data_IF_653148282053
#
_entry.id   IF_653148282053
#
_cell.length_a   1.000
_cell.length_b   1.000
_cell.length_c   1.000
_cell.angle_alpha   90.00
_cell.angle_beta   90.00
_cell.angle_gamma   90.00
#
_symmetry.space_group_name_H-M   'P 1'
#
loop_
_entity.id
_entity.type
_entity.pdbx_description
1 polymer ?
#
# COMPACT_ATOMS: atom_id res chain seq x y z
N UNK A 1 -10.58 -0.79 0.87
CA UNK A 1 -10.61 -2.48 1.05
C UNK A 1 -9.65 -3.66 0.64
N UNK A 2 -9.24 -4.46 1.15
CA UNK A 2 -9.03 -5.49 0.74
C UNK A 2 -10.23 -6.49 0.13
N UNK A 3 -10.23 -6.83 -1.04
CA UNK A 3 -10.95 -7.83 -1.59
C UNK A 3 -10.32 -9.21 -2.01
N UNK A 4 -10.39 -10.29 -2.01
CA UNK A 4 -10.16 -11.66 -2.33
C UNK A 4 -8.58 -11.29 -2.09
N UNK A 5 -7.89 -11.03 -0.93
CA UNK A 5 -6.83 -10.92 -0.46
C UNK A 5 -6.12 -9.84 -1.35
N UNK A 6 -6.59 -9.38 -2.27
CA UNK A 6 -5.93 -8.25 -3.03
C UNK A 6 -6.60 -7.15 -3.43
N UNK A 7 -6.20 -6.56 -4.23
CA UNK A 7 -6.34 -4.98 -4.35
C UNK A 7 -7.81 -4.77 -5.11
N UNK A 8 -8.68 -3.85 -4.54
CA UNK A 8 -10.03 -3.48 -5.37
C UNK A 8 -9.92 -3.89 -6.87
N UNK A 9 -10.71 -4.30 -7.71
CA UNK A 9 -10.44 -4.11 -9.02
C UNK A 9 -10.22 -2.66 -9.69
N UNK A 10 -11.21 -1.49 -9.24
CA UNK A 10 -11.40 -0.04 -9.66
C UNK A 10 -9.25 0.56 -9.43
N UNK A 11 -9.13 0.00 -8.25
CA UNK A 11 -7.59 0.25 -7.94
C UNK A 11 -6.39 -0.26 -8.88
N UNK A 12 -6.86 -1.28 -8.92
CA UNK A 12 -5.96 -2.25 -10.67
C UNK A 12 -5.91 -1.34 -11.33
N UNK A 13 -7.16 -1.52 -11.74
CA UNK A 13 -7.27 -0.51 -13.26
C UNK A 13 -6.42 0.98 -13.17
N UNK A 14 -6.84 1.56 -12.16
CA UNK A 14 -5.71 2.74 -12.15
C UNK A 14 -4.70 2.94 -12.38
N UNK A 15 -4.07 1.82 -11.22
CA UNK A 15 -2.46 1.22 -11.48
C UNK A 15 -2.02 0.99 -12.71
N UNK A 16 -3.09 0.14 -13.37
CA UNK A 16 -2.65 -0.26 -14.78
C UNK A 16 -2.49 1.22 -15.69
N UNK A 17 -3.75 2.02 -15.55
CA UNK A 17 -3.24 3.31 -16.14
C UNK A 17 -2.46 4.41 -15.93
N UNK A 18 -1.76 4.43 -15.08
CA UNK A 18 -0.67 5.63 -14.18
C UNK A 18 0.74 4.36 -14.44
N UNK A 19 1.14 3.35 -14.63
CA UNK A 19 2.70 2.69 -14.72
C UNK A 19 2.21 2.87 -16.39
N UNK A 20 3.41 3.81 -17.45
CA UNK A 20 3.46 3.99 -18.27
C UNK A 20 4.63 4.86 -18.48
N UNK A 21 5.08 3.61 -19.88
CA UNK A 21 6.22 3.76 -20.26
C UNK A 21 6.36 5.71 -20.98
N UNK A 22 7.61 5.76 -20.86
CA UNK A 22 8.34 7.53 -20.79
C UNK A 22 7.05 8.08 -20.05
N UNK A 23 5.87 8.40 -19.21
CA UNK A 23 5.45 9.31 -18.75
C UNK A 23 6.13 8.64 -17.08
N UNK A 24 5.50 7.47 -16.33
CA UNK A 24 5.78 7.23 -15.03
C UNK A 24 6.87 5.95 -14.79
N UNK A 25 7.43 5.81 -15.77
CA UNK A 25 8.65 5.47 -15.79
C UNK A 25 9.77 4.80 -17.21
N UNK A 26 10.80 5.03 -17.38
CA UNK A 26 11.92 4.85 -18.55
C UNK A 26 12.44 3.30 -18.60
N UNK A 27 12.50 2.80 -19.81
CA UNK A 27 13.31 2.02 -20.15
C UNK A 27 14.17 2.04 -21.21
N UNK A 28 15.37 1.72 -20.47
CA UNK A 28 16.81 2.31 -21.71
C UNK A 28 17.95 1.02 -21.28
N UNK A 29 17.94 -0.54 -22.66
CA UNK A 29 18.85 -1.17 -22.58
C UNK A 29 20.24 -0.96 -22.41
N UNK A 30 20.68 0.64 -22.76
CA UNK A 30 22.02 0.53 -22.53
C UNK A 30 22.48 1.09 -21.25
N UNK A 31 21.16 1.02 -20.08
CA UNK A 31 21.83 0.72 -18.79
C UNK A 31 21.81 -0.44 -18.21
N UNK A 32 22.50 -0.63 -17.25
CA UNK A 32 23.18 -1.60 -16.40
C UNK A 32 21.57 -2.47 -15.76
N UNK A 33 20.89 -1.38 -14.97
CA UNK A 33 18.89 -1.26 -14.77
C UNK A 33 18.41 -0.95 -15.97
N UNK A 34 17.90 -1.33 -16.33
CA UNK A 34 16.94 -0.85 -17.74
C UNK A 34 16.05 0.03 -17.30
N UNK A 35 15.20 -0.28 -16.39
CA UNK A 35 13.66 0.35 -15.80
C UNK A 35 14.62 1.32 -14.76
N UNK A 36 13.68 2.57 -14.87
CA UNK A 36 13.69 3.88 -14.02
C UNK A 36 12.35 4.57 -13.93
N UNK A 37 12.21 4.66 -12.55
CA UNK A 37 10.60 5.37 -12.25
C UNK A 37 10.94 6.76 -12.67
N UNK A 38 9.95 7.53 -12.52
CA UNK A 38 10.32 9.03 -13.21
C UNK A 38 9.28 9.69 -11.80
N UNK A 39 8.61 9.11 -11.09
CA UNK A 39 8.63 10.42 -10.17
C UNK A 39 9.27 10.26 -9.01
N UNK A 40 9.20 11.35 -8.54
CA UNK A 40 10.19 12.17 -7.34
C UNK A 40 9.88 11.53 -6.07
N UNK A 41 11.45 11.04 -5.98
CA UNK A 41 11.65 10.37 -4.58
C UNK A 41 11.19 10.91 -3.47
N UNK A 42 11.14 12.24 -2.97
CA UNK A 42 10.60 13.24 -2.33
C UNK A 42 9.27 12.41 -1.97
N UNK A 43 8.26 11.56 -2.74
CA UNK A 43 6.76 11.45 -2.71
C UNK A 43 6.63 10.74 -1.18
N UNK A 44 6.04 10.74 -0.69
CA UNK A 44 6.15 9.78 0.32
C UNK A 44 4.19 9.10 0.25
N UNK A 45 3.94 7.55 0.10
CA UNK A 45 3.22 7.34 -0.38
C UNK A 45 2.41 6.69 1.26
N UNK A 46 1.02 6.84 1.09
CA UNK A 46 -0.10 6.45 2.57
C UNK A 46 -1.02 5.46 2.31
N UNK A 47 -1.28 4.25 2.63
CA UNK A 47 -1.77 3.17 1.99
C UNK A 47 -2.62 3.43 3.75
N UNK A 48 -4.14 3.36 3.14
CA UNK A 48 -4.74 3.21 4.26
C UNK A 48 -6.36 2.20 3.67
N UNK A 49 -6.29 1.14 4.48
CA UNK A 49 -6.80 -0.26 4.80
C UNK A 49 -7.75 -0.86 5.36
N UNK A 50 -8.80 -1.23 4.68
CA UNK A 50 -9.52 -2.28 5.44
C UNK A 50 -9.64 -3.48 5.28
N UNK A 51 -9.58 -4.34 5.96
CA UNK A 51 -9.91 -5.75 6.30
C UNK A 51 -10.54 -6.41 6.87
N UNK A 52 -11.40 -7.33 6.22
CA UNK A 52 -12.44 -7.96 6.84
C UNK A 52 -11.65 -9.53 8.16
N UNK A 53 -10.59 -10.12 7.17
CA UNK A 53 -9.94 -10.69 8.48
C UNK A 53 -8.87 -9.88 9.51
N UNK A 54 -8.32 -10.44 9.82
CA UNK A 54 -6.84 -10.35 10.72
C UNK A 54 -5.75 -10.88 10.57
N UNK A 55 -4.24 -10.15 10.58
CA UNK A 55 -2.62 -11.12 10.60
C UNK A 55 -2.49 -11.42 9.35
N UNK A 56 -2.66 -11.17 8.48
CA UNK A 56 -2.62 -11.13 7.01
C UNK A 56 -0.81 -11.10 6.72
N UNK A 57 -0.04 -10.20 7.50
CA UNK A 57 1.13 -9.77 7.42
C UNK A 57 2.34 -10.69 8.10
N UNK A 58 1.48 -11.55 9.52
CA UNK A 58 1.87 -12.71 9.98
C UNK A 58 2.93 -13.62 8.76
N UNK A 59 3.94 -14.04 9.41
CA UNK A 59 4.55 -15.11 8.48
C UNK A 59 4.01 -16.10 8.32
N UNK A 60 2.69 -16.75 9.84
CA UNK A 60 2.17 -18.14 9.82
C UNK A 60 0.45 -17.74 9.09
N UNK A 61 0.57 -16.38 8.72
CA UNK A 61 -0.92 -16.33 8.12
C UNK A 61 -1.54 -17.66 7.48
N UNK A 62 -2.46 -17.70 7.24
CA UNK A 62 -3.24 -19.17 7.03
C UNK A 62 -3.75 -18.68 5.15
N UNK A 63 -3.73 -17.35 5.28
CA UNK A 63 -3.94 -16.72 4.03
C UNK A 63 -3.24 -15.31 3.67
N UNK A 64 -2.19 -15.57 2.39
CA UNK A 64 -1.14 -14.39 2.30
C UNK A 64 -1.94 -12.91 2.19
N UNK A 65 -0.93 -11.78 2.02
CA UNK A 65 -1.74 -10.47 2.20
C UNK A 65 -1.35 -10.01 0.19
N UNK A 66 -1.75 -10.20 -0.79
CA UNK A 66 -1.36 -9.91 -2.10
C UNK A 66 -2.46 -7.75 -2.29
N UNK A 67 -2.60 -7.56 -1.28
CA UNK A 67 -3.13 -6.10 -1.44
C UNK A 67 -2.20 -5.26 -1.26
N UNK A 68 -1.61 -4.40 0.07
CA UNK A 68 -0.42 -3.63 0.29
C UNK A 68 1.31 -4.32 -0.49
N UNK A 69 1.08 -4.93 -0.39
CA UNK A 69 3.03 -5.40 -0.64
C UNK A 69 2.40 -5.27 -2.68
N UNK A 70 1.23 -5.96 -3.31
CA UNK A 70 0.88 -5.58 -4.73
C UNK A 70 1.29 -4.02 -5.09
N UNK A 71 0.40 -2.89 -4.11
CA UNK A 71 0.39 -1.72 -4.32
C UNK A 71 1.66 -1.13 -4.29
N UNK A 72 2.79 -1.57 -3.07
CA UNK A 72 4.04 -0.65 -3.23
C UNK A 72 4.98 -1.38 -4.07
N UNK A 73 4.96 -2.29 -4.58
CA UNK A 73 5.70 -3.01 -5.40
C UNK A 73 5.39 -2.03 -6.72
N UNK A 74 4.06 -1.63 -7.50
CA UNK A 74 3.57 -0.75 -8.35
C UNK A 74 4.32 0.50 -8.27
N UNK A 75 3.95 1.20 -7.37
CA UNK A 75 4.33 2.64 -6.70
C UNK A 75 5.99 2.58 -6.61
N UNK A 76 6.58 1.63 -6.38
CA UNK A 76 7.88 1.54 -5.92
C UNK A 76 8.89 1.78 -7.61
N UNK A 77 8.20 0.77 -8.46
CA UNK A 77 8.55 0.64 -9.63
C UNK A 77 8.46 1.93 -10.49
N UNK A 78 7.48 3.11 -10.33
CA UNK A 78 7.60 4.17 -11.12
C UNK A 78 7.98 5.12 -10.13
N UNK A 79 8.93 4.94 -8.64
CA UNK A 79 9.49 6.05 -8.57
C UNK A 79 9.47 6.39 -6.58
N UNK A 80 8.22 5.79 -6.32
CA UNK A 80 7.76 6.00 -5.01
C UNK A 80 8.70 5.01 -4.04
N UNK A 81 9.42 5.24 -3.03
CA UNK A 81 10.64 4.78 -2.16
C UNK A 81 9.69 5.04 -0.69
N UNK A 82 9.49 5.80 -0.27
CA UNK A 82 8.59 6.14 1.31
C UNK A 82 7.06 5.64 0.70
N UNK A 83 7.03 4.23 1.96
CA UNK A 83 5.63 4.14 2.54
C UNK A 83 4.82 3.99 3.90
N UNK A 84 3.94 4.46 4.30
CA UNK A 84 3.31 3.84 5.02
C UNK A 84 1.99 3.69 5.11
N UNK A 85 1.62 2.49 6.17
CA UNK A 85 0.56 2.02 6.13
C UNK A 85 -0.13 1.49 7.00
N UNK A 86 -1.54 1.82 7.50
CA UNK A 86 -2.62 2.06 8.33
C UNK A 86 -3.51 1.30 7.82
N UNK A 87 -3.71 -0.14 8.34
CA UNK A 87 -4.89 -1.11 8.07
C UNK A 87 -5.91 -0.95 9.13
N UNK A 88 -7.19 -0.97 9.21
CA UNK A 88 -8.19 -1.65 10.34
C UNK A 88 -8.83 -3.09 9.92
N UNK A 89 -8.17 -3.88 10.41
CA UNK A 89 -8.81 -5.18 10.39
C UNK A 89 -9.77 -5.44 11.30
N UNK A 90 -10.25 -6.98 11.22
CA UNK A 90 -11.69 -6.99 11.99
C UNK A 90 -13.08 -6.87 11.42
N UNK A 91 -13.36 -6.40 10.25
CA UNK A 91 -14.31 -5.75 10.07
C UNK A 91 -15.24 -6.70 10.04
N UNK A 92 -15.19 -8.03 9.56
CA UNK A 92 -16.48 -9.52 9.74
C UNK A 92 -16.27 -9.47 11.21
N UNK A 93 -15.75 -9.62 11.73
CA UNK A 93 -15.71 -10.07 13.46
C UNK A 93 -16.13 -8.71 14.36
N UNK A 94 -16.36 -7.76 13.87
CA UNK A 94 -17.15 -6.47 14.98
C UNK A 94 -16.93 -6.31 16.47
N UNK A 95 -17.57 -5.81 16.92
CA UNK A 95 -17.53 -5.90 18.07
C UNK A 95 -16.20 -5.16 18.56
N UNK A 96 -15.59 -6.09 19.86
CA UNK A 96 -14.39 -4.93 20.62
C UNK A 96 -13.51 -5.01 19.85
N UNK A 97 -12.92 -6.25 19.31
CA UNK A 97 -11.89 -6.30 18.67
C UNK A 97 -11.83 -5.52 17.20
N UNK A 98 -12.68 -5.23 16.71
CA UNK A 98 -13.07 -4.18 15.31
C UNK A 98 -12.51 -2.40 15.79
N UNK A 99 -13.31 -2.18 17.10
CA UNK A 99 -13.31 -1.06 18.11
C UNK A 99 -11.81 -1.15 18.20
N UNK A 100 -11.24 -1.53 19.09
CA UNK A 100 -9.77 -1.78 19.23
C UNK A 100 -8.94 -1.23 18.22
N UNK A 101 -8.93 -1.97 16.77
CA UNK A 101 -8.56 -1.93 15.18
C UNK A 101 -8.53 -0.45 15.08
N UNK A 102 -9.70 -0.40 15.30
CA UNK A 102 -9.98 1.65 14.62
C UNK A 102 -9.08 2.60 15.48
N UNK A 103 -9.15 2.22 16.91
CA UNK A 103 -8.43 2.98 18.04
C UNK A 103 -7.13 3.00 17.44
N UNK A 104 -6.65 2.19 17.06
CA UNK A 104 -4.95 1.45 17.43
C UNK A 104 -4.93 2.56 16.34
N UNK A 105 -5.69 2.24 14.53
CA UNK A 105 -5.44 3.11 13.57
C UNK A 105 -5.12 4.48 13.91
N UNK A 106 -6.73 5.42 14.37
CA UNK A 106 -6.54 6.71 14.81
C UNK A 106 -5.34 6.44 15.17
N UNK A 107 -4.45 6.17 16.43
CA UNK A 107 -3.48 6.63 17.23
C UNK A 107 -2.00 6.50 16.10
N UNK A 108 -2.01 5.30 15.18
CA UNK A 108 -0.79 5.63 14.59
C UNK A 108 -1.39 6.89 13.11
N UNK A 109 -2.16 7.29 12.76
CA UNK A 109 -3.20 8.30 11.79
C UNK A 109 -2.23 9.47 12.89
N UNK A 110 -2.43 9.89 13.62
CA UNK A 110 -2.10 11.27 14.87
C UNK A 110 -0.61 11.10 14.49
N UNK A 111 -0.23 10.20 15.04
CA UNK A 111 1.33 10.01 15.16
C UNK A 111 2.37 10.32 13.75
N UNK A 112 1.56 9.64 13.20
CA UNK A 112 2.41 9.51 11.31
C UNK A 112 2.12 11.03 10.88
N UNK A 113 0.89 11.27 11.59
CA UNK A 113 0.84 13.09 10.66
C UNK A 113 2.13 13.95 11.63
N UNK A 114 2.38 13.93 12.76
CA UNK A 114 3.22 14.36 13.38
C UNK A 114 4.24 14.18 12.85
N UNK A 115 5.03 13.19 12.76
CA UNK A 115 6.21 12.85 11.82
C UNK A 115 6.80 13.63 10.35
N UNK A 116 5.32 13.14 9.73
CA UNK A 116 5.52 14.34 8.15
C UNK A 116 5.54 15.70 8.74
N UNK A 117 4.98 16.15 9.43
CA UNK A 117 5.03 17.42 9.53
C UNK A 117 6.46 18.10 10.20
N UNK A 118 7.42 17.47 10.55
CA UNK A 118 8.40 17.47 11.22
C UNK A 118 9.99 16.93 9.98
#
# INVERSE_FOLDING_TARGET
>A
PMYNFGTPAHLKAYIDHIVRMNKTYSFDLSKEQPYSGLLDHQKTMIILSARGGHDFDSADAPFPNHAEPAIKTAFNFIGIEKFHEIAIEYQEFGGELLAQSIQAAEQKTIALVQDLQH
#
